data_IF_320058249712
#
_entry.id   IF_320058249712
#
_cell.length_a   1.000
_cell.length_b   1.000
_cell.length_c   1.000
_cell.angle_alpha   90.00
_cell.angle_beta   90.00
_cell.angle_gamma   90.00
#
_symmetry.space_group_name_H-M   'P 1'
#
loop_
_entity.id
_entity.type
_entity.pdbx_description
1 polymer ?
#
# COMPACT_ATOMS: atom_id res chain seq x y z
N UNK A 1 11.21 14.09 -23.71
CA UNK A 1 11.12 12.95 -23.00
C UNK A 1 10.12 12.38 -21.68
N UNK A 2 9.37 11.96 -21.69
CA UNK A 2 8.58 12.05 -20.17
C UNK A 2 10.01 11.31 -18.98
N UNK A 3 9.14 12.44 -18.28
CA UNK A 3 10.24 11.94 -16.45
C UNK A 3 9.25 10.66 -15.73
N UNK A 4 10.30 10.30 -15.29
CA UNK A 4 9.46 8.79 -14.46
C UNK A 4 10.00 9.67 -12.91
N UNK A 5 9.52 9.68 -11.53
CA UNK A 5 9.85 9.67 -10.30
C UNK A 5 9.19 8.44 -9.69
N UNK A 6 9.77 8.29 -8.76
CA UNK A 6 9.29 7.08 -7.98
C UNK A 6 9.91 6.73 -6.36
N UNK A 7 8.70 6.45 -5.67
CA UNK A 7 8.88 6.79 -4.27
C UNK A 7 8.60 5.33 -3.67
N UNK A 8 9.78 4.87 -2.73
CA UNK A 8 9.47 3.36 -2.50
C UNK A 8 9.16 3.38 -0.70
N UNK A 9 8.96 3.01 -0.11
CA UNK A 9 8.28 3.03 1.36
C UNK A 9 8.58 1.36 1.59
N UNK A 10 9.48 1.07 2.72
CA UNK A 10 9.68 -0.34 3.32
C UNK A 10 9.59 0.04 4.88
N UNK A 11 8.51 -0.57 5.55
CA UNK A 11 8.58 -0.56 7.34
C UNK A 11 8.56 -1.54 7.67
N UNK A 12 10.14 -2.28 8.16
CA UNK A 12 10.06 -3.48 8.66
C UNK A 12 9.66 -3.39 10.56
N UNK A 13 9.29 -1.91 10.72
CA UNK A 13 8.97 -1.61 12.28
C UNK A 13 7.98 -0.07 12.47
N UNK A 14 7.76 -0.10 13.41
CA UNK A 14 7.01 1.75 13.88
C UNK A 14 7.65 2.38 14.72
N UNK A 15 7.53 2.87 15.40
CA UNK A 15 8.20 3.67 16.44
C UNK A 15 7.24 3.19 17.76
N UNK A 16 7.54 2.62 18.64
CA UNK A 16 6.75 1.97 19.50
C UNK A 16 6.72 2.83 20.66
N UNK A 17 7.21 4.28 20.89
CA UNK A 17 7.05 5.25 21.54
C UNK A 17 5.41 6.07 20.82
N UNK A 18 5.15 5.86 19.36
CA UNK A 18 3.88 6.59 19.03
C UNK A 18 2.47 5.17 18.73
N UNK A 19 3.19 4.21 19.12
CA UNK A 19 2.24 3.03 18.94
C UNK A 19 1.67 2.26 20.09
N UNK A 20 2.29 2.29 21.73
CA UNK A 20 1.52 2.49 22.79
C UNK A 20 2.38 1.50 23.26
N UNK A 21 3.97 1.30 22.65
CA UNK A 21 4.99 -0.14 22.99
C UNK A 21 5.26 -1.23 22.23
N UNK A 22 4.04 -1.28 21.47
CA UNK A 22 3.72 -2.14 19.87
C UNK A 22 4.89 -1.65 18.88
N UNK A 23 5.82 -2.28 18.39
CA UNK A 23 7.32 -2.22 17.44
C UNK A 23 6.77 -2.27 16.13
N UNK A 24 5.42 -3.01 15.82
CA UNK A 24 4.98 -3.89 14.12
C UNK A 24 6.56 -4.37 13.56
N UNK A 25 6.98 -5.08 14.29
CA UNK A 25 8.28 -5.97 13.82
C UNK A 25 7.62 -6.71 12.15
N UNK A 26 8.03 -6.43 11.02
CA UNK A 26 8.46 -7.35 9.71
C UNK A 26 9.86 -7.50 9.52
N UNK A 27 9.69 -8.15 8.33
CA UNK A 27 11.10 -8.71 8.35
C UNK A 27 11.27 -8.07 6.68
N UNK A 28 10.06 -8.49 5.71
CA UNK A 28 10.82 -8.00 4.12
C UNK A 28 10.54 -6.60 3.71
N UNK A 29 9.62 -6.05 4.52
CA UNK A 29 8.98 -4.44 3.77
C UNK A 29 10.20 -3.76 3.42
N UNK A 30 11.32 -4.02 3.58
CA UNK A 30 12.52 -2.73 3.39
C UNK A 30 13.09 -3.63 2.15
N UNK A 31 13.24 -4.57 1.92
CA UNK A 31 13.70 -5.80 0.86
C UNK A 31 12.69 -4.92 -0.17
N UNK A 32 11.50 -5.47 0.14
CA UNK A 32 10.73 -4.95 -1.31
C UNK A 32 10.81 -3.48 -2.15
N UNK A 33 10.73 -2.64 -0.67
CA UNK A 33 11.53 -1.30 -1.20
C UNK A 33 12.58 -1.43 -1.95
N UNK A 34 13.56 -1.69 -1.85
CA UNK A 34 14.86 -2.04 -2.53
C UNK A 34 14.56 -2.62 -4.20
N UNK A 35 14.05 -3.60 -4.20
CA UNK A 35 13.69 -4.45 -5.14
C UNK A 35 12.67 -3.44 -6.34
N UNK A 36 11.59 -3.02 -5.78
CA UNK A 36 10.66 -1.92 -6.77
C UNK A 36 11.91 -0.77 -7.18
N UNK A 37 12.62 0.10 -6.20
CA UNK A 37 13.27 0.57 -6.48
C UNK A 37 14.71 -0.01 -7.57
N UNK A 38 14.77 -0.56 -7.25
CA UNK A 38 15.97 -1.38 -8.47
C UNK A 38 14.99 -1.43 -9.83
N UNK A 39 14.16 -1.84 -10.02
CA UNK A 39 12.56 -1.99 -11.19
C UNK A 39 12.82 -0.65 -11.57
N UNK A 40 12.50 0.12 -11.08
CA UNK A 40 12.08 0.89 -11.09
C UNK A 40 13.77 2.40 -11.67
N UNK A 41 14.84 1.93 -11.26
CA UNK A 41 15.94 2.38 -11.25
C UNK A 41 16.06 1.98 -13.32
N UNK A 42 16.10 0.54 -12.96
CA UNK A 42 16.36 -0.13 -14.78
C UNK A 42 15.03 0.45 -15.92
N UNK A 43 13.93 0.82 -15.11
CA UNK A 43 13.10 1.61 -16.75
C UNK A 43 13.12 3.34 -16.62
N UNK A 44 14.12 3.70 -15.78
CA UNK A 44 14.84 5.33 -16.00
C UNK A 44 13.73 6.04 -15.27
N UNK A 45 13.57 5.47 -14.19
CA UNK A 45 12.66 6.40 -13.16
C UNK A 45 14.35 7.21 -12.26
N UNK A 46 13.73 7.98 -11.73
CA UNK A 46 14.84 8.72 -10.76
C UNK A 46 14.24 8.05 -9.42
N UNK A 47 14.80 7.34 -8.49
CA UNK A 47 14.04 7.26 -7.21
C UNK A 47 14.28 7.34 -6.21
N UNK A 48 13.33 7.52 -5.35
CA UNK A 48 13.52 7.92 -3.21
C UNK A 48 13.16 6.80 -2.65
N UNK A 49 14.27 5.90 -1.89
CA UNK A 49 14.01 5.47 -1.15
C UNK A 49 13.54 5.73 0.14
N UNK A 50 12.68 5.47 0.86
CA UNK A 50 12.74 5.58 2.25
C UNK A 50 12.26 4.37 3.12
N UNK A 51 12.91 3.81 4.35
CA UNK A 51 13.18 2.63 4.98
C UNK A 51 12.58 3.08 6.19
N UNK A 52 11.76 1.99 7.02
CA UNK A 52 11.73 2.28 8.52
C UNK A 52 11.68 3.40 8.92
N UNK A 53 12.86 3.93 9.90
CA UNK A 53 12.64 4.94 10.85
C UNK A 53 12.53 6.32 9.95
N UNK A 54 12.74 6.63 9.03
CA UNK A 54 12.57 7.37 7.68
C UNK A 54 11.24 7.90 6.98
N UNK A 55 10.57 6.36 7.16
CA UNK A 55 8.57 6.22 6.79
C UNK A 55 7.83 7.30 7.81
N UNK A 56 7.87 8.10 7.99
CA UNK A 56 7.68 9.41 8.70
C UNK A 56 5.97 9.86 7.92
N UNK A 57 5.18 9.97 8.28
CA UNK A 57 4.53 11.11 7.61
C UNK A 57 4.71 12.62 6.95
N UNK A 58 5.29 13.37 7.63
CA UNK A 58 6.14 14.48 6.84
C UNK A 58 7.33 14.09 6.18
N UNK A 59 8.23 12.75 6.55
CA UNK A 59 8.84 12.37 5.19
C UNK A 59 7.68 12.44 3.23
N UNK A 60 7.22 11.48 3.61
CA UNK A 60 6.39 10.58 2.58
C UNK A 60 5.92 11.95 1.70
N UNK A 61 5.25 12.61 2.90
CA UNK A 61 4.42 13.69 1.73
C UNK A 61 4.93 15.06 1.45
N UNK A 62 6.33 15.27 1.86
CA UNK A 62 6.92 16.10 1.14
C UNK A 62 7.70 15.43 -0.02
N UNK A 63 8.05 14.33 0.22
CA UNK A 63 8.88 13.82 -1.34
C UNK A 63 7.62 13.40 -2.21
N UNK A 64 6.30 13.23 -2.01
CA UNK A 64 4.98 13.37 -2.61
C UNK A 64 4.67 14.92 -3.43
N UNK A 65 4.98 15.75 -2.66
CA UNK A 65 4.91 17.18 -2.76
C UNK A 65 5.87 17.82 -3.43
N UNK A 66 7.11 17.45 -3.21
CA UNK A 66 8.66 18.12 -4.36
C UNK A 66 7.98 16.66 -6.14
N UNK A 67 7.64 15.39 -5.95
CA UNK A 67 7.42 14.78 -6.89
C UNK A 67 6.17 15.66 -8.14
N UNK A 68 5.28 16.08 -7.17
CA UNK A 68 3.92 16.86 -7.57
C UNK A 68 4.15 17.96 -8.16
N UNK A 69 5.42 19.10 -7.76
CA UNK A 69 5.69 19.92 -8.36
C UNK A 69 6.51 19.64 -9.48
N UNK A 70 7.55 18.85 -9.55
CA UNK A 70 8.48 18.30 -10.95
C UNK A 70 7.66 17.75 -12.20
N UNK A 71 6.71 17.09 -11.70
CA UNK A 71 6.07 15.93 -12.71
C UNK A 71 4.88 16.80 -13.53
N UNK A 72 4.84 16.91 -15.17
CA UNK A 72 3.65 17.40 -15.46
C UNK A 72 3.15 16.61 -16.33
N UNK A 73 1.80 16.94 -17.31
CA UNK A 73 1.71 15.93 -18.16
C UNK A 73 2.23 15.04 -19.18
N UNK A 74 2.13 13.92 -19.08
CA UNK A 74 2.87 12.55 -19.76
C UNK A 74 3.67 12.07 -19.34
N UNK A 75 4.38 12.67 -17.89
CA UNK A 75 5.08 12.27 -17.42
C UNK A 75 4.55 10.72 -16.06
N UNK A 76 5.31 10.24 -14.99
CA UNK A 76 4.79 8.84 -14.63
C UNK A 76 4.82 9.22 -12.90
N UNK A 77 4.30 8.85 -11.95
CA UNK A 77 4.80 8.30 -10.68
C UNK A 77 4.65 7.37 -10.48
N UNK A 78 5.84 6.58 -9.54
CA UNK A 78 5.86 5.21 -9.53
C UNK A 78 5.82 4.97 -7.53
N UNK A 79 4.37 4.77 -6.86
CA UNK A 79 4.45 4.76 -5.69
C UNK A 79 4.32 3.65 -4.82
N UNK A 80 5.20 2.97 -4.33
CA UNK A 80 5.50 2.00 -3.69
C UNK A 80 5.18 1.69 -2.48
N UNK A 81 4.39 0.92 -1.32
CA UNK A 81 4.37 1.20 0.02
C UNK A 81 4.36 -0.30 0.39
N UNK A 82 5.55 -0.91 1.44
CA UNK A 82 5.34 -2.40 2.00
C UNK A 82 5.60 -2.25 3.44
N UNK A 83 4.88 -2.67 4.40
CA UNK A 83 4.57 -2.54 5.67
C UNK A 83 3.27 -2.53 6.20
N UNK A 84 2.21 -2.08 7.43
CA UNK A 84 1.43 -3.05 8.13
C UNK A 84 -0.09 -2.07 7.32
N UNK A 85 -0.71 -2.19 7.05
CA UNK A 85 -2.11 -1.44 6.90
C UNK A 85 -2.83 -1.83 8.01
N UNK A 86 -3.81 -1.06 8.24
CA UNK A 86 -5.05 -0.87 9.21
C UNK A 86 -6.22 -0.05 9.02
N UNK A 87 -6.91 0.52 9.83
CA UNK A 87 -8.85 0.81 9.47
C UNK A 87 -8.69 1.45 10.40
N UNK A 88 -9.59 3.44 9.85
CA UNK A 88 -10.03 3.87 11.09
C UNK A 88 -11.55 4.02 10.61
N UNK A 89 -12.36 3.93 11.80
CA UNK A 89 -13.87 3.95 11.69
C UNK A 89 -14.00 5.45 11.06
N UNK A 90 -15.63 5.95 10.22
CA UNK A 90 -15.92 7.03 9.86
C UNK A 90 -16.16 7.98 11.60
N UNK A 91 -15.94 8.87 11.95
CA UNK A 91 -15.37 9.74 13.17
C UNK A 91 -16.53 11.11 12.87
N UNK A 92 -16.99 10.99 11.62
CA UNK A 92 -18.10 12.74 11.25
C UNK A 92 -19.30 12.03 11.09
N UNK A 93 -19.44 10.57 11.15
CA UNK A 93 -20.81 10.39 11.09
C UNK A 93 -21.92 10.50 9.82
N UNK A 94 -21.23 11.03 8.98
CA UNK A 94 -21.52 11.41 7.41
C UNK A 94 -21.36 9.90 7.17
N UNK A 95 -22.37 9.27 6.57
CA UNK A 95 -22.01 7.57 6.18
C UNK A 95 -20.95 8.05 4.91
N UNK A 96 -19.87 7.40 4.91
CA UNK A 96 -19.26 7.42 4.30
C UNK A 96 -19.43 6.41 2.68
N UNK A 97 -18.54 6.23 1.51
CA UNK A 97 -18.84 5.51 0.25
C UNK A 97 -18.83 4.56 0.76
N UNK A 98 -17.88 4.17 1.19
CA UNK A 98 -17.14 2.94 1.68
C UNK A 98 -18.35 2.35 2.32
N UNK A 99 -18.40 0.78 2.13
CA UNK A 99 -19.68 -0.25 2.24
C UNK A 99 -19.54 -0.27 3.80
N UNK A 100 -18.21 -0.46 4.16
CA UNK A 100 -18.44 -0.70 5.57
C UNK A 100 -18.06 0.40 6.44
N UNK A 101 -17.89 1.54 6.15
CA UNK A 101 -18.03 2.85 7.03
C UNK A 101 -16.82 3.37 7.39
N UNK A 102 -15.43 2.59 7.31
CA UNK A 102 -14.06 2.45 7.41
C UNK A 102 -13.04 3.00 6.39
N UNK A 103 -12.21 4.18 6.96
CA UNK A 103 -11.36 4.93 5.74
C UNK A 103 -9.97 3.32 6.41
N UNK A 104 -9.21 3.32 5.13
CA UNK A 104 -7.99 2.97 5.36
C UNK A 104 -7.13 3.03 5.39
N UNK A 105 -5.92 2.88 6.17
CA UNK A 105 -4.82 3.24 6.70
C UNK A 105 -3.44 2.53 6.15
N UNK A 106 -2.69 3.60 5.93
CA UNK A 106 -1.03 2.73 5.24
C UNK A 106 -0.30 3.02 6.78
N UNK A 107 0.25 2.03 7.62
CA UNK A 107 0.89 2.28 9.14
C UNK A 107 2.04 2.82 8.75
N UNK A 108 2.41 4.31 9.21
CA UNK A 108 4.10 4.96 9.06
C UNK A 108 4.06 5.21 10.29
N UNK A 109 5.83 4.95 9.79
CA UNK A 109 6.53 4.78 11.10
C UNK A 109 5.78 5.62 12.18
N UNK A 110 5.61 6.95 12.43
CA UNK A 110 5.06 7.65 13.37
C UNK A 110 3.31 7.88 13.46
N UNK A 111 2.63 7.33 12.67
CA UNK A 111 1.40 7.54 12.63
C UNK A 111 0.46 6.70 11.66
N UNK A 112 -0.80 5.86 11.63
CA UNK A 112 -1.31 5.37 10.64
C UNK A 112 -2.02 6.92 9.53
N UNK A 113 -1.67 6.40 8.51
CA UNK A 113 -1.99 7.76 7.05
C UNK A 113 -3.30 7.12 6.37
N UNK A 114 -3.90 8.14 5.96
CA UNK A 114 -5.36 7.94 5.81
C UNK A 114 -5.14 7.09 4.16
N UNK A 115 -5.59 6.97 4.10
CA UNK A 115 -6.15 6.59 2.12
C UNK A 115 -6.72 8.12 1.38
N UNK A 116 -7.21 8.32 2.26
CA UNK A 116 -8.02 9.92 1.95
C UNK A 116 -6.88 10.97 1.87
N UNK A 117 -6.31 10.85 3.33
CA UNK A 117 -4.37 11.63 2.72
C UNK A 117 -3.56 11.78 1.76
N UNK A 118 -3.73 10.43 1.12
CA UNK A 118 -2.88 9.72 -0.17
C UNK A 118 -3.23 10.06 -1.09
N UNK A 119 -5.00 10.42 -1.20
CA UNK A 119 -5.25 10.58 -2.33
C UNK A 119 -5.69 11.94 -2.74
N UNK A 120 -5.38 12.70 -1.29
CA UNK A 120 -5.38 14.34 -1.36
C UNK A 120 -3.51 14.68 -2.20
N UNK A 121 -2.59 13.28 -1.58
CA UNK A 121 -1.66 14.16 -2.10
C UNK A 121 -1.35 13.90 -3.45
N UNK A 122 -2.05 12.72 -4.44
CA UNK A 122 -2.10 12.48 -5.60
C UNK A 122 -2.85 13.26 -6.40
N UNK A 123 -3.85 14.38 -5.77
CA UNK A 123 -4.36 15.12 -6.36
C UNK A 123 -4.00 16.44 -6.79
N UNK A 124 -2.48 16.65 -6.26
CA UNK A 124 -1.58 17.66 -6.40
C UNK A 124 -0.71 17.80 -7.67
N UNK A 125 -0.81 16.21 -8.17
CA UNK A 125 -0.39 16.50 -8.92
C UNK A 125 -0.71 16.67 -10.20
N UNK A 126 0.02 17.58 -11.57
CA UNK A 126 -1.12 18.12 -12.59
C UNK A 126 -1.88 16.84 -13.40
N UNK A 127 -2.45 17.41 -13.91
CA UNK A 127 -3.37 16.55 -15.03
C UNK A 127 -2.55 16.20 -16.43
N UNK A 128 -3.06 14.72 -16.29
CA UNK A 128 -2.00 13.93 -17.29
C UNK A 128 -0.83 13.34 -16.87
N UNK A 129 -0.42 13.76 -15.44
CA UNK A 129 0.79 12.93 -15.08
C UNK A 129 -0.46 11.25 -14.77
N UNK A 130 0.38 10.32 -14.68
CA UNK A 130 0.41 9.32 -14.87
C UNK A 130 0.55 8.79 -13.17
N UNK A 131 0.10 7.99 -12.35
CA UNK A 131 0.53 7.53 -10.90
C UNK A 131 0.19 6.22 -11.05
N UNK A 132 0.61 5.45 -10.70
CA UNK A 132 0.67 3.68 -10.53
C UNK A 132 1.08 3.56 -8.91
N UNK A 133 0.45 3.19 -8.08
CA UNK A 133 0.67 2.88 -6.35
C UNK A 133 0.73 1.29 -6.32
N UNK A 134 1.65 0.50 -5.93
CA UNK A 134 1.42 -0.35 -5.68
C UNK A 134 1.55 -0.95 -3.57
N UNK A 135 0.57 -1.31 -3.61
CA UNK A 135 0.37 -1.54 -2.01
C UNK A 135 1.20 -3.24 -1.67
N UNK A 136 1.77 -3.69 -0.80
CA UNK A 136 1.80 -4.67 0.02
C UNK A 136 1.66 -4.53 1.14
N UNK A 137 0.45 -4.27 1.74
CA UNK A 137 0.05 -3.97 2.64
C UNK A 137 -1.20 -4.88 2.52
N UNK A 138 -2.02 -4.96 4.15
CA UNK A 138 -3.77 -5.03 4.19
C UNK A 138 -4.56 -3.94 4.41
N UNK A 139 -5.57 -4.04 3.47
CA UNK A 139 -6.54 -3.11 3.55
C UNK A 139 -7.84 -3.53 4.16
N UNK A 140 -8.28 -4.62 5.32
CA UNK A 140 -9.04 -4.97 4.31
C UNK A 140 -9.99 -4.95 6.32
N UNK A 141 -9.48 -3.91 7.54
CA UNK A 141 -9.80 -4.81 8.71
C UNK A 141 -9.98 -6.01 9.59
N UNK A 142 -10.06 -6.96 8.43
CA UNK A 142 -10.04 -8.62 8.48
C UNK A 142 -8.88 -8.58 9.84
N UNK A 143 -9.73 -8.90 11.45
CA UNK A 143 -8.76 -9.33 11.93
C UNK A 143 -7.95 -10.57 11.54
N UNK A 144 -7.02 -11.10 12.28
CA UNK A 144 -5.83 -12.03 11.63
C UNK A 144 -6.65 -13.36 12.70
N UNK A 145 -7.55 -12.57 13.90
CA UNK A 145 -8.76 -13.49 14.45
C UNK A 145 -9.52 -14.23 13.69
N UNK A 146 -9.72 -13.42 12.37
CA UNK A 146 -11.01 -13.97 11.32
C UNK A 146 -9.98 -14.67 10.42
N UNK A 147 -8.87 -14.45 10.24
CA UNK A 147 -8.36 -15.02 9.02
C UNK A 147 -7.80 -16.52 9.76
N UNK A 148 -7.88 -16.71 11.29
CA UNK A 148 -7.53 -17.93 11.51
C UNK A 148 -8.90 -18.91 11.44
N UNK A 149 -10.08 -18.10 12.25
CA UNK A 149 -10.95 -19.05 12.33
C UNK A 149 -12.01 -19.15 10.84
N UNK A 150 -11.64 -18.68 9.90
CA UNK A 150 -11.80 -19.17 8.21
C UNK A 150 -10.32 -19.85 7.75
N UNK A 151 -9.41 -20.17 7.80
CA UNK A 151 -8.63 -20.62 7.23
C UNK A 151 -7.95 -22.04 8.02
N UNK A 152 -7.56 -23.11 7.08
CA UNK A 152 -7.40 -24.54 7.52
C UNK A 152 -5.76 -24.41 8.23
N UNK A 153 -5.57 -25.02 8.78
CA UNK A 153 -4.30 -24.81 9.67
C UNK A 153 -3.12 -24.97 8.53
N UNK A 154 -3.43 -26.06 7.13
CA UNK A 154 -2.43 -25.95 6.17
C UNK A 154 -2.26 -24.68 5.54
N UNK A 155 -3.74 -23.83 5.75
CA UNK A 155 -3.17 -23.01 4.77
C UNK A 155 -2.74 -21.95 5.31
N UNK A 156 -3.07 -21.92 6.41
CA UNK A 156 -1.65 -20.91 7.40
C UNK A 156 -0.39 -20.98 7.44
N UNK A 157 -0.10 -22.31 7.45
CA UNK A 157 1.02 -22.63 7.70
C UNK A 157 1.82 -22.34 5.90
N UNK A 158 0.76 -23.11 4.99
CA UNK A 158 1.27 -22.51 3.62
C UNK A 158 1.68 -20.98 3.47
N UNK A 159 0.75 -19.97 3.95
CA UNK A 159 1.22 -18.60 3.89
C UNK A 159 1.92 -17.51 5.10
N UNK A 160 1.99 -18.15 5.99
CA UNK A 160 2.53 -17.49 7.15
C UNK A 160 3.59 -18.63 7.26
N UNK A 161 3.97 -19.34 6.97
CA UNK A 161 5.30 -20.21 7.50
C UNK A 161 5.00 -20.92 8.71
N UNK A 162 3.43 -20.71 9.41
CA UNK A 162 2.93 -21.44 10.98
C UNK A 162 1.50 -21.53 10.94
N UNK A 163 0.56 -22.26 11.54
CA UNK A 163 -0.39 -21.61 11.73
C UNK A 163 -0.44 -21.43 13.22
N UNK A 164 -0.04 -21.21 14.08
CA UNK A 164 0.41 -20.95 15.54
C UNK A 164 -0.02 -18.93 15.60
N UNK A 165 -1.22 -18.92 16.45
CA UNK A 165 -1.46 -17.41 15.80
C UNK A 165 -1.03 -16.39 16.41
N UNK A 166 0.07 -16.35 17.47
CA UNK A 166 1.18 -15.26 17.74
C UNK A 166 2.30 -14.91 16.08
N UNK A 167 2.39 -16.28 15.38
CA UNK A 167 3.30 -16.37 14.48
C UNK A 167 2.98 -15.68 13.54
N UNK A 168 1.46 -16.03 13.10
CA UNK A 168 0.38 -15.88 11.92
C UNK A 168 0.25 -14.22 12.29
N UNK A 169 0.26 -13.67 13.10
CA UNK A 169 -0.21 -12.43 13.29
C UNK A 169 1.10 -11.67 13.27
N UNK A 170 2.64 -12.08 13.60
CA UNK A 170 3.37 -11.57 13.51
C UNK A 170 3.94 -11.60 11.86
N UNK A 171 3.64 -12.53 10.96
CA UNK A 171 4.03 -12.26 9.99
C UNK A 171 2.79 -11.94 8.72
N UNK A 172 1.59 -11.25 9.25
CA UNK A 172 0.48 -10.63 9.18
C UNK A 172 1.07 -8.91 8.43
N UNK A 173 0.81 -8.60 7.51
CA UNK A 173 0.96 -7.17 7.21
C UNK A 173 -0.25 -6.36 7.92
N UNK A 174 -0.60 -6.55 8.79
CA UNK A 174 -2.37 -5.78 9.68
C UNK A 174 -1.62 -5.26 10.66
N UNK A 175 -2.09 -4.07 11.07
CA UNK A 175 -2.01 -4.00 12.89
C UNK A 175 -2.93 -5.06 13.58
N UNK A 176 -2.40 -5.03 14.55
CA UNK A 176 -3.19 -5.98 15.56
C UNK A 176 -4.40 -5.24 16.03
N UNK A 177 -5.59 -5.90 16.00
CA UNK A 177 -7.15 -5.42 16.21
C UNK A 177 -6.95 -4.59 18.15
N UNK A 178 -6.57 -5.28 19.09
CA UNK A 178 -6.06 -4.91 20.02
C UNK A 178 -5.67 -3.47 20.20
N UNK A 179 -4.59 -3.14 19.08
CA UNK A 179 -3.77 -2.12 19.31
C UNK A 179 -4.72 -1.22 18.22
N UNK A 180 -4.94 -1.62 16.88
CA UNK A 180 -6.18 -0.45 16.21
C UNK A 180 -7.36 0.26 17.32
N UNK A 181 -7.57 -0.60 17.94
CA UNK A 181 -8.68 -0.11 19.23
C UNK A 181 -7.96 0.92 20.20
N UNK A 182 -6.98 0.63 20.91
CA UNK A 182 -6.15 1.25 21.71
C UNK A 182 -5.98 2.63 20.92
N UNK A 183 -5.03 2.81 20.00
CA UNK A 183 -4.88 3.78 18.74
C UNK A 183 -5.85 4.40 18.85
N UNK A 184 -7.07 3.97 18.52
CA UNK A 184 -8.26 4.58 17.82
C UNK A 184 -8.58 5.33 19.13
N UNK A 185 -8.78 4.96 20.13
CA UNK A 185 -9.43 5.61 21.75
C UNK A 185 -8.60 6.87 22.07
N UNK A 186 -6.73 6.64 21.89
CA UNK A 186 -6.18 7.42 21.87
C UNK A 186 -6.21 8.75 21.32
N UNK A 187 -6.23 8.42 19.65
CA UNK A 187 -6.22 9.70 18.76
C UNK A 187 -7.53 9.95 17.75
N UNK A 188 -8.53 9.58 18.76
CA UNK A 188 -10.14 9.96 17.80
C UNK A 188 -9.90 11.34 17.90
N UNK A 189 -9.57 12.27 18.57
CA UNK A 189 -9.70 13.63 17.89
C UNK A 189 -8.83 14.17 16.91
N UNK A 190 -7.43 13.39 16.77
CA UNK A 190 -6.75 13.45 15.43
C UNK A 190 -7.51 13.04 14.18
N UNK A 191 -7.84 11.91 14.16
CA UNK A 191 -8.62 11.02 13.28
C UNK A 191 -9.66 12.04 12.98
N UNK A 192 -10.54 12.38 13.87
CA UNK A 192 -11.74 13.01 13.44
C UNK A 192 -11.81 14.75 12.99
N UNK A 193 -10.85 15.32 13.39
CA UNK A 193 -10.09 16.42 12.51
C UNK A 193 -9.57 16.13 11.09
N UNK A 194 -8.72 15.53 10.99
CA UNK A 194 -8.27 14.95 9.49
C UNK A 194 -9.14 14.61 8.97
N UNK A 195 -10.43 13.40 9.07
CA UNK A 195 -11.59 13.14 8.13
C UNK A 195 -12.08 14.32 7.79
N UNK A 196 -12.61 15.47 9.21
CA UNK A 196 -13.71 16.30 8.43
C UNK A 196 -12.77 17.60 7.67
N UNK A 197 -11.29 17.53 7.70
CA UNK A 197 -10.54 18.59 6.49
C UNK A 197 -10.35 17.80 5.37
N UNK A 198 -10.26 16.31 5.44
CA UNK A 198 -10.57 15.90 3.77
C UNK A 198 -12.23 15.67 2.90
N UNK A 199 -13.20 15.64 3.75
CA UNK A 199 -14.25 15.68 2.76
C UNK A 199 -14.72 17.13 2.88
N UNK A 200 -13.62 18.48 3.20
CA UNK A 200 -14.18 19.36 2.46
C UNK A 200 -13.01 19.77 0.82
N UNK A 201 -12.42 18.88 0.58
CA UNK A 201 -11.93 18.54 -0.80
C UNK A 201 -12.47 17.94 -1.72
N UNK A 202 -13.20 18.61 -2.59
CA UNK A 202 -13.97 18.52 -3.92
C UNK A 202 -12.89 18.81 -5.05
N UNK A 203 -12.03 17.77 -5.07
CA UNK A 203 -10.61 18.21 -6.19
C UNK A 203 -11.26 16.95 -7.18
N UNK A 204 -10.47 16.73 -8.29
CA UNK A 204 -10.86 16.23 -9.29
C UNK A 204 -10.16 14.73 -9.36
N UNK A 205 -10.46 13.57 -8.99
CA UNK A 205 -9.92 12.57 -9.32
C UNK A 205 -8.56 12.39 -9.75
N UNK A 206 -7.53 12.34 -9.15
CA UNK A 206 -6.43 11.67 -9.78
C UNK A 206 -6.57 10.81 -10.80
N UNK A 207 -5.82 10.63 -12.06
CA UNK A 207 -5.78 9.26 -12.92
C UNK A 207 -4.37 8.28 -12.06
N UNK A 208 -5.11 7.83 -11.58
CA UNK A 208 -4.05 6.37 -10.72
C UNK A 208 -4.95 4.91 -11.22
N UNK A 209 -3.58 4.23 -10.82
CA UNK A 209 -3.67 2.33 -11.22
C UNK A 209 -2.77 2.48 -9.96
N UNK A 210 -4.03 1.76 -9.24
CA UNK A 210 -3.48 1.07 -7.59
C UNK A 210 -3.88 -0.36 -7.83
N UNK A 211 -3.05 -1.28 -7.89
CA UNK A 211 -2.58 -2.49 -6.84
C UNK A 211 -1.96 -2.91 -5.52
N UNK A 212 -3.10 -3.40 -4.78
CA UNK A 212 -2.99 -3.94 -3.64
C UNK A 212 -2.83 -5.37 -3.57
N UNK A 213 -1.99 -5.41 -2.43
CA UNK A 213 -1.40 -7.17 -2.20
C UNK A 213 -2.58 -8.18 -2.18
N UNK A 214 -3.45 -7.93 -1.53
CA UNK A 214 -4.81 -8.70 -1.49
C UNK A 214 -6.63 -8.04 -1.13
N UNK A 215 -7.26 -8.66 -1.29
CA UNK A 215 -9.04 -7.93 -1.33
C UNK A 215 -9.13 -8.57 0.04
N UNK A 216 -10.63 -7.22 0.62
CA UNK A 216 -10.80 -6.55 1.48
C UNK A 216 -11.15 -7.61 2.45
N UNK A 217 -11.25 -8.91 2.37
CA UNK A 217 -11.40 -10.27 3.13
C UNK A 217 -10.56 -10.83 3.28
N UNK A 218 -9.37 -10.86 3.09
CA UNK A 218 -8.09 -11.13 3.01
C UNK A 218 -7.05 -10.18 3.69
N UNK A 219 -5.11 -10.78 4.30
CA UNK A 219 -4.62 -10.71 4.55
C UNK A 219 -3.11 -10.61 3.76
N UNK A 220 -2.23 -10.00 3.65
CA UNK A 220 -1.28 -9.96 3.06
C UNK A 220 0.01 -10.58 3.56
N UNK A 221 0.76 -11.93 3.39
CA UNK A 221 1.63 -11.55 4.25
C UNK A 221 3.06 -11.10 4.08
N UNK A 222 3.85 -11.27 4.91
CA UNK A 222 5.30 -10.50 4.86
C UNK A 222 6.82 -11.53 4.33
N UNK A 223 6.32 -12.79 4.46
CA UNK A 223 7.06 -13.77 4.13
C UNK A 223 8.39 -13.96 4.98
N UNK A 224 9.46 -14.26 3.91
CA UNK A 224 10.16 -14.28 4.68
C UNK A 224 11.88 -13.48 4.27
N UNK A 225 11.36 -12.90 2.93
CA UNK A 225 12.51 -12.15 2.54
C UNK A 225 12.08 -11.01 1.56
N UNK A 226 11.01 -11.43 0.64
CA UNK A 226 10.06 -10.22 0.60
C UNK A 226 8.33 -10.45 0.95
N UNK A 227 7.52 -9.78 0.72
CA UNK A 227 6.02 -9.82 1.13
C UNK A 227 5.46 -10.92 -0.30
N UNK A 228 4.56 -11.65 -0.32
CA UNK A 228 4.24 -12.43 -0.79
C UNK A 228 3.93 -12.29 -2.10
N UNK A 229 2.94 -10.72 -2.19
CA UNK A 229 2.51 -10.50 -3.31
C UNK A 229 4.02 -9.66 -4.34
N UNK A 230 4.79 -9.01 -3.34
CA UNK A 230 6.20 -8.31 -4.20
C UNK A 230 7.01 -9.70 -4.68
N UNK A 231 7.11 -10.68 -4.05
CA UNK A 231 7.71 -11.92 -4.49
C UNK A 231 7.00 -12.93 -5.43
N UNK A 232 5.76 -12.62 -5.97
CA UNK A 232 5.26 -12.88 -6.76
C UNK A 232 5.70 -11.76 -8.54
N UNK A 233 5.01 -10.24 -7.76
CA UNK A 233 5.31 -9.73 -8.34
C UNK A 233 6.75 -9.88 -9.45
N UNK A 234 7.94 -9.91 -8.82
CA UNK A 234 9.07 -10.03 -8.74
C UNK A 234 9.47 -11.23 -10.10
N UNK A 235 8.89 -12.24 -9.82
CA UNK A 235 8.69 -13.84 -10.58
C UNK A 235 7.92 -13.35 -11.65
N UNK A 236 6.74 -12.49 -12.01
CA UNK A 236 6.20 -12.29 -13.41
C UNK A 236 6.68 -10.95 -13.97
N UNK A 237 7.55 -10.32 -13.66
CA UNK A 237 8.31 -9.28 -14.01
C UNK A 237 9.46 -10.04 -14.47
N UNK A 238 9.99 -11.33 -14.55
CA UNK A 238 11.08 -11.72 -14.62
C UNK A 238 12.16 -10.88 -15.14
N UNK A 239 12.77 -9.98 -14.64
CA UNK A 239 13.93 -9.19 -15.15
C UNK A 239 13.55 -8.43 -15.91
N UNK A 240 12.18 -7.82 -16.30
CA UNK A 240 12.01 -6.83 -17.45
C UNK A 240 11.78 -7.82 -18.70
N UNK A 241 11.72 -9.16 -18.95
CA UNK A 241 11.10 -10.07 -19.83
C UNK A 241 10.06 -10.12 -19.79
N UNK A 242 9.22 -9.36 -18.64
CA UNK A 242 7.55 -9.70 -18.89
C UNK A 242 7.17 -9.01 -20.66
N UNK A 243 5.88 -9.10 -21.02
CA UNK A 243 4.93 -8.57 -22.07
C UNK A 243 3.95 -8.16 -21.56
N UNK A 244 3.12 -7.32 -22.22
CA UNK A 244 1.91 -7.18 -21.78
C UNK A 244 1.17 -6.05 -20.91
N UNK A 245 -0.02 -5.33 -20.78
CA UNK A 245 -0.30 -3.96 -19.99
C UNK A 245 0.04 -4.39 -18.56
N UNK A 246 -0.44 -3.50 -17.94
CA UNK A 246 -0.78 -3.39 -16.38
C UNK A 246 -1.73 -4.91 -16.03
N UNK A 247 -2.99 -4.74 -17.41
CA UNK A 247 -3.48 -6.00 -16.68
C UNK A 247 -3.40 -7.14 -16.52
N UNK A 248 -2.74 -7.55 -17.64
CA UNK A 248 -2.22 -8.54 -18.25
C UNK A 248 -0.73 -9.18 -17.10
N UNK A 249 -0.29 -8.14 -16.67
CA UNK A 249 0.88 -7.96 -15.73
C UNK A 249 -0.03 -8.35 -13.97
N UNK A 250 -0.96 -7.88 -13.88
CA UNK A 250 -1.70 -8.23 -12.65
C UNK A 250 -2.68 -9.40 -12.62
N UNK A 251 -3.02 -9.81 -13.84
CA UNK A 251 -3.75 -11.24 -14.04
C UNK A 251 -2.50 -12.25 -14.21
N UNK A 252 -1.45 -12.16 -14.32
CA UNK A 252 -0.12 -12.95 -14.14
C UNK A 252 0.02 -13.25 -12.97
N UNK A 253 0.28 -12.12 -12.14
CA UNK A 253 0.60 -12.30 -10.88
C UNK A 253 -0.62 -13.20 -10.02
N UNK A 254 -1.73 -12.60 -10.34
CA UNK A 254 -2.55 -13.44 -9.35
C UNK A 254 -3.09 -15.19 -9.95
N UNK A 255 -2.61 -15.19 -11.29
CA UNK A 255 -2.77 -16.81 -11.07
C UNK A 255 -1.49 -17.29 -10.25
N UNK A 256 -0.64 -17.01 -9.84
CA UNK A 256 0.65 -17.80 -8.83
C UNK A 256 0.07 -16.98 -7.68
N UNK A 257 -0.47 -16.52 -7.50
CA UNK A 257 -1.47 -16.17 -5.91
C UNK A 257 -1.94 -17.09 -5.70
N UNK A 258 -1.61 -17.47 -3.68
CA UNK A 258 -2.69 -18.31 -3.27
C UNK A 258 -3.93 -17.90 -3.12
N UNK A 259 -5.34 -18.89 -3.41
CA UNK A 259 -7.00 -18.38 -3.01
C UNK A 259 -6.98 -17.33 -1.76
N UNK A 260 -6.55 -17.41 -0.99
CA UNK A 260 -6.14 -16.82 0.42
C UNK A 260 -5.78 -15.47 0.64
N UNK A 261 -4.99 -14.80 -0.37
CA UNK A 261 -4.40 -13.87 -1.04
C UNK A 261 -4.26 -13.24 -2.05
N UNK A 262 -4.91 -12.45 -2.87
CA UNK A 262 -5.17 -12.31 -4.06
C UNK A 262 -5.31 -10.78 -4.39
N UNK A 263 -4.25 -10.22 -5.54
CA UNK A 263 -4.04 -9.18 -5.28
C UNK A 263 -5.19 -8.25 -6.26
N UNK A 264 -5.08 -6.92 -5.77
CA UNK A 264 -6.29 -6.27 -6.20
C UNK A 264 -6.09 -4.96 -7.55
N UNK A 265 -6.90 -4.72 -8.18
CA UNK A 265 -7.18 -3.86 -9.33
C UNK A 265 -7.80 -2.42 -9.44
N UNK A 266 -7.50 -1.49 -8.69
CA UNK A 266 -8.21 -0.19 -8.60
C UNK A 266 -8.01 1.13 -9.59
N UNK A 267 -8.56 1.66 -10.14
CA UNK A 267 -8.33 2.56 -10.65
C UNK A 267 -9.29 4.14 -9.90
N UNK A 268 -8.72 4.94 -9.88
CA UNK A 268 -9.44 6.56 -9.63
C UNK A 268 -9.26 7.26 -10.80
N UNK A 269 -10.20 8.06 -10.95
CA UNK A 269 -10.24 9.07 -11.78
C UNK A 269 -10.80 8.40 -13.20
N UNK A 270 -9.94 8.68 -14.32
CA UNK A 270 -10.21 7.76 -15.84
C UNK A 270 -9.26 7.45 -16.30
N UNK A 271 -8.29 6.95 -15.75
CA UNK A 271 -6.77 6.65 -16.56
C UNK A 271 -7.20 5.83 -18.09
N UNK A 272 -6.13 6.47 -19.19
CA UNK A 272 -6.49 6.31 -20.61
C UNK A 272 -5.75 4.99 -21.04
N UNK A 273 -6.88 4.13 -21.48
CA UNK A 273 -6.61 3.16 -22.26
C UNK A 273 -5.03 2.63 -22.69
N UNK A 274 -4.61 3.52 -22.87
CA UNK A 274 -3.23 3.68 -23.63
C UNK A 274 -2.00 3.47 -22.12
N UNK A 275 -2.29 4.44 -21.25
CA UNK A 275 -1.66 4.14 -20.38
C UNK A 275 -1.26 2.78 -19.88
N UNK A 276 -2.86 2.22 -19.78
CA UNK A 276 -3.28 0.77 -19.10
C UNK A 276 -2.95 -0.14 -19.45
N UNK A 277 -2.55 -0.31 -21.16
CA UNK A 277 -1.96 -0.99 -22.20
C UNK A 277 -0.34 -0.88 -22.15
N UNK A 278 0.40 0.13 -21.45
CA UNK A 278 1.71 0.30 -21.40
C UNK A 278 2.06 -0.87 -20.73
N UNK A 279 3.57 -1.54 -21.08
CA UNK A 279 4.42 -2.52 -20.30
C UNK A 279 3.95 -1.64 -18.44
N UNK A 280 4.24 -2.10 -17.62
CA UNK A 280 4.57 -2.02 -16.60
C UNK A 280 6.02 -1.15 -16.26
N UNK A 281 6.05 -0.08 -15.68
CA UNK A 281 7.11 0.70 -15.52
C UNK A 281 7.54 1.13 -16.58
N UNK A 282 7.15 1.68 -17.44
CA UNK A 282 6.98 2.31 -18.83
C UNK A 282 6.84 3.85 -18.35
N UNK A 283 8.30 4.71 -18.54
CA UNK A 283 8.15 5.85 -18.60
C UNK A 283 8.05 6.43 -19.69
#
# INVERSE_FOLDING_TARGET
MPTGLSLHIGLNSVDPARYDGWNGQLVACENDARDMAAIARANGFSDTLILTRDGTVQNITAQLREAARQLVSGDILLFTYSGHGGQMPDLTGDADVETDRKDETLVFFDRQFLDDELYKEFQAFAKGVRIVALLDCCHSGTSIESVQELLSPQALETQFGSSAPQQVEAAARVIPSDKQQQLLDRDRELYADLQRQLKKNNGQAPDALLIGACQDNQVASDGAVNGLFTEKLLAVWDNGGFQGGYRDFHRDIQKTMPAIQSPNFYTTGAPSPVFLDQKPFTV
#
